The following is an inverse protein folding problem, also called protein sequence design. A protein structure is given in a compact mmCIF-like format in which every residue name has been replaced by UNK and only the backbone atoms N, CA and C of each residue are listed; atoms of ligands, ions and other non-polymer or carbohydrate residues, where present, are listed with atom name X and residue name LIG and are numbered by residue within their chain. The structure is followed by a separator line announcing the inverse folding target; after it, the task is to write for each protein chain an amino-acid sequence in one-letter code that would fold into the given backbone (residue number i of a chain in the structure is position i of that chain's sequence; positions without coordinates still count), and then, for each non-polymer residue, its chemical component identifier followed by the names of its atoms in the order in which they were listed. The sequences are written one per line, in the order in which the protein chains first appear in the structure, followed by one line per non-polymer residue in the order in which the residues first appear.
data_IF_583468152403
#
_entry.id   IF_583468152403
#
_cell.length_a   1.000
_cell.length_b   1.000
_cell.length_c   1.000
_cell.angle_alpha   90.00
_cell.angle_beta   90.00
_cell.angle_gamma   90.00
#
_symmetry.space_group_name_H-M   'P 1'
#
loop_
_entity.id
_entity.type
_entity.pdbx_description
1 polymer ?
#
# COMPACT_ATOMS: atom_id res chain seq x y z
N UNK A 1 18.34 -100.16 -14.84
CA UNK A 1 18.86 -100.67 -13.60
C UNK A 1 18.78 -98.95 -12.28
N UNK A 2 17.65 -99.18 -11.61
CA UNK A 2 17.35 -98.28 -10.62
C UNK A 2 18.44 -99.00 -9.68
N UNK A 3 17.73 -98.34 -8.26
CA UNK A 3 17.34 -97.17 -7.43
C UNK A 3 18.12 -96.28 -6.60
N UNK A 4 17.28 -94.73 -6.93
CA UNK A 4 16.37 -94.86 -5.42
C UNK A 4 17.49 -93.76 -4.38
N UNK A 5 16.51 -92.88 -4.18
CA UNK A 5 16.82 -92.14 -2.63
C UNK A 5 15.89 -90.85 -2.37
N UNK A 6 15.07 -90.85 -1.92
CA UNK A 6 14.42 -89.84 -1.24
C UNK A 6 13.98 -88.56 -1.62
N UNK A 7 12.82 -88.44 -1.53
CA UNK A 7 11.54 -88.19 -0.79
C UNK A 7 11.80 -86.66 0.55
N UNK A 8 11.70 -85.88 1.11
CA UNK A 8 10.10 -85.66 0.82
C UNK A 8 10.23 -83.34 1.49
N UNK A 9 9.44 -82.41 0.74
CA UNK A 9 8.71 -81.33 1.41
C UNK A 9 8.00 -81.49 3.32
N UNK A 10 8.33 -81.14 3.74
CA UNK A 10 7.44 -79.50 3.81
C UNK A 10 7.65 -78.51 4.91
N UNK A 11 7.18 -77.32 4.67
CA UNK A 11 7.10 -76.52 5.85
C UNK A 11 6.05 -74.76 5.12
N UNK A 12 5.11 -74.92 6.06
CA UNK A 12 4.47 -73.43 6.36
C UNK A 12 5.28 -73.32 7.84
N UNK A 13 5.64 -71.88 7.83
CA UNK A 13 5.63 -71.29 9.26
C UNK A 13 5.48 -70.50 9.00
N UNK A 14 4.16 -69.94 10.06
CA UNK A 14 3.20 -68.37 10.40
C UNK A 14 4.32 -67.68 11.13
N UNK A 15 4.11 -66.05 10.83
CA UNK A 15 4.71 -64.89 11.21
C UNK A 15 3.85 -63.88 12.22
N UNK A 16 3.69 -62.99 12.37
CA UNK A 16 2.67 -62.77 13.21
C UNK A 16 2.35 -61.10 12.76
N UNK A 17 1.01 -61.33 12.94
CA UNK A 17 0.66 -59.44 13.06
C UNK A 17 1.30 -58.94 14.16
N UNK A 18 1.63 -58.26 13.94
CA UNK A 18 1.91 -56.86 14.70
C UNK A 18 1.44 -55.74 14.34
N UNK A 19 0.37 -55.24 15.32
CA UNK A 19 -0.84 -53.72 15.01
C UNK A 19 -0.07 -53.05 16.13
N UNK A 20 -0.52 -51.81 16.28
CA UNK A 20 -0.55 -50.63 16.98
C UNK A 20 0.89 -49.44 16.44
N UNK A 21 0.25 -48.24 17.03
CA UNK A 21 -0.95 -47.76 17.46
C UNK A 21 -1.24 -46.59 16.62
N UNK A 22 -2.03 -45.97 16.52
CA UNK A 22 -2.71 -44.45 16.32
C UNK A 22 -1.91 -43.48 17.10
N UNK A 23 -1.57 -41.84 16.77
CA UNK A 23 -1.14 -41.16 17.45
C UNK A 23 -2.48 -40.39 18.18
N UNK A 24 -1.72 -40.49 19.69
CA UNK A 24 -3.13 -40.25 20.71
C UNK A 24 -2.79 -38.65 20.53
N UNK A 25 -4.06 -37.89 20.49
CA UNK A 25 -4.39 -36.33 20.47
C UNK A 25 -3.95 -35.82 21.80
N UNK A 26 -2.87 -34.95 21.70
CA UNK A 26 -2.52 -34.26 22.68
C UNK A 26 -3.54 -32.47 22.64
N UNK A 27 -4.42 -32.45 23.91
CA UNK A 27 -5.27 -31.35 23.61
C UNK A 27 -3.84 -30.14 24.29
N UNK A 28 -3.97 -29.37 23.17
CA UNK A 28 -3.82 -27.54 24.18
C UNK A 28 -5.02 -26.40 23.81
N UNK A 29 -5.54 -26.08 24.67
CA UNK A 29 -6.71 -25.15 24.53
C UNK A 29 -6.45 -23.71 23.82
N UNK A 30 -7.21 -23.69 22.67
CA UNK A 30 -7.33 -22.75 21.70
C UNK A 30 -7.38 -21.25 22.80
N UNK A 31 -6.74 -20.09 22.44
CA UNK A 31 -7.19 -18.76 23.24
C UNK A 31 -8.55 -18.76 23.08
N UNK A 32 -9.00 -17.77 23.77
CA UNK A 32 -10.55 -17.61 23.84
C UNK A 32 -10.19 -15.50 23.28
N UNK A 33 -11.36 -15.89 22.22
CA UNK A 33 -11.59 -14.32 21.46
C UNK A 33 -11.32 -12.94 22.06
N UNK A 34 -10.85 -12.10 21.63
CA UNK A 34 -11.47 -10.95 21.55
C UNK A 34 -11.63 -10.61 20.37
N UNK A 35 -13.02 -9.82 20.29
CA UNK A 35 -13.56 -9.43 18.92
C UNK A 35 -12.99 -7.85 18.80
N UNK A 36 -12.03 -7.76 17.48
CA UNK A 36 -12.10 -6.54 17.07
C UNK A 36 -13.11 -5.79 16.25
N UNK A 37 -14.44 -6.03 16.73
CA UNK A 37 -15.67 -5.05 16.42
C UNK A 37 -15.82 -3.89 16.92
N UNK A 38 -15.45 -3.69 17.75
CA UNK A 38 -15.51 -2.39 18.74
C UNK A 38 -14.61 -1.03 18.45
N UNK A 39 -13.54 -1.41 17.60
CA UNK A 39 -12.19 -0.25 16.93
C UNK A 39 -12.69 0.47 15.63
N UNK A 40 -13.40 0.31 14.94
CA UNK A 40 -13.81 0.79 13.31
C UNK A 40 -14.89 1.91 13.51
N UNK A 41 -15.63 1.57 14.89
CA UNK A 41 -16.57 3.23 15.00
C UNK A 41 -16.05 4.36 15.66
N UNK A 42 -14.26 4.18 16.13
CA UNK A 42 -13.59 5.12 16.92
C UNK A 42 -13.27 6.00 15.55
N UNK A 43 -13.00 5.29 14.46
CA UNK A 43 -12.00 6.02 13.30
C UNK A 43 -12.85 6.87 12.62
N UNK A 44 -13.88 6.75 12.68
CA UNK A 44 -15.06 7.13 11.65
C UNK A 44 -15.51 8.53 11.79
N UNK A 45 -15.18 9.10 13.12
CA UNK A 45 -15.89 10.22 14.00
C UNK A 45 -14.87 11.22 13.70
N UNK A 46 -13.82 10.99 13.19
CA UNK A 46 -12.59 12.10 13.13
C UNK A 46 -12.42 12.74 11.79
N UNK A 47 -13.16 12.51 10.63
CA UNK A 47 -13.12 12.93 9.36
C UNK A 47 -13.91 14.37 8.68
N UNK A 48 -15.06 14.56 9.84
CA UNK A 48 -15.42 15.98 9.92
C UNK A 48 -14.56 16.89 10.35
N UNK A 49 -14.60 18.08 9.57
CA UNK A 49 -13.97 19.41 10.26
C UNK A 49 -12.06 19.27 9.96
N UNK A 50 -11.71 19.35 8.54
CA UNK A 50 -10.95 20.57 8.64
C UNK A 50 -10.23 20.77 6.66
N UNK A 51 -10.60 21.77 6.54
CA UNK A 51 -10.13 22.30 4.62
C UNK A 51 -8.86 22.72 4.73
N UNK A 52 -8.16 20.96 4.72
CA UNK A 52 -6.68 20.85 4.11
C UNK A 52 -6.96 20.06 3.96
N UNK A 53 -6.93 19.99 1.91
CA UNK A 53 -7.48 19.00 1.23
C UNK A 53 -6.82 18.98 0.01
N UNK A 54 -6.59 20.39 -0.70
CA UNK A 54 -5.75 20.81 -1.80
C UNK A 54 -4.37 20.98 -2.09
N UNK A 55 -3.30 20.61 -1.01
CA UNK A 55 -2.03 20.96 -0.88
C UNK A 55 -1.66 19.30 -0.81
N UNK A 56 -2.02 18.82 -0.32
CA UNK A 56 -1.30 17.07 -0.34
C UNK A 56 -1.65 15.81 -1.21
N UNK A 57 -2.75 16.68 -2.24
CA UNK A 57 -3.17 15.76 -3.18
C UNK A 57 -1.99 16.12 -4.69
N UNK A 58 -1.92 17.15 -4.69
CA UNK A 58 -1.22 17.80 -5.97
C UNK A 58 0.60 16.83 -5.93
N UNK A 59 1.25 16.69 -4.81
CA UNK A 59 2.20 16.26 -4.52
C UNK A 59 2.05 14.59 -5.00
N UNK A 60 1.10 14.14 -4.73
CA UNK A 60 0.77 12.53 -4.49
C UNK A 60 0.27 12.25 -6.51
N UNK A 61 -0.46 13.06 -7.15
CA UNK A 61 -1.00 12.84 -7.96
C UNK A 61 0.45 13.29 -8.72
N UNK A 62 1.51 14.04 -8.81
CA UNK A 62 2.41 14.34 -9.20
C UNK A 62 3.47 13.24 -8.93
N UNK A 63 3.53 12.66 -7.97
CA UNK A 63 4.43 11.65 -7.96
C UNK A 63 3.59 10.48 -8.84
N UNK A 64 2.77 10.40 -8.17
CA UNK A 64 1.80 8.90 -9.72
C UNK A 64 1.84 9.32 -10.82
N UNK A 65 1.70 10.45 -11.95
CA UNK A 65 1.64 10.77 -12.95
C UNK A 65 3.35 11.10 -13.04
N UNK A 66 4.75 11.03 -12.62
CA UNK A 66 5.39 10.63 -12.82
C UNK A 66 6.43 8.92 -13.23
N UNK A 67 5.42 8.43 -11.60
CA UNK A 67 5.47 7.22 -12.50
C UNK A 67 4.93 6.31 -13.69
N UNK A 68 4.26 7.11 -13.97
CA UNK A 68 3.61 6.78 -15.40
C UNK A 68 3.75 7.05 -16.45
N UNK A 69 4.95 7.83 -16.49
CA UNK A 69 5.72 8.54 -18.18
C UNK A 69 6.97 7.79 -18.24
N UNK A 70 7.07 6.66 -17.43
CA UNK A 70 8.50 5.88 -17.65
C UNK A 70 8.05 4.28 -18.76
N UNK A 71 7.06 4.23 -19.13
CA UNK A 71 6.62 3.19 -19.95
C UNK A 71 6.49 3.42 -21.22
N UNK A 72 6.79 3.59 -22.31
CA UNK A 72 6.82 3.41 -23.64
C UNK A 72 6.30 2.07 -23.90
N UNK A 73 5.29 2.00 -25.44
CA UNK A 73 4.63 0.74 -25.44
C UNK A 73 5.25 -0.24 -26.18
N UNK A 74 5.21 -1.30 -25.93
CA UNK A 74 5.31 -2.80 -26.45
C UNK A 74 5.41 -4.19 -25.04
N UNK A 75 3.87 -4.19 -24.71
CA UNK A 75 3.74 -5.61 -24.18
C UNK A 75 2.35 -6.03 -24.42
N UNK A 76 2.13 -7.43 -25.13
CA UNK A 76 0.81 -7.71 -25.47
C UNK A 76 0.28 -7.92 -24.05
N UNK A 77 -0.94 -8.17 -23.89
CA UNK A 77 -2.27 -8.53 -23.37
C UNK A 77 -1.32 -9.62 -22.04
N UNK A 78 -1.48 -9.94 -21.01
CA UNK A 78 -1.10 -10.99 -20.14
C UNK A 78 -1.94 -11.92 -20.44
N UNK A 79 -1.83 -13.12 -20.43
CA UNK A 79 -2.67 -14.35 -20.32
C UNK A 79 -2.25 -14.81 -19.54
N UNK A 80 -3.17 -15.20 -18.13
CA UNK A 80 -3.01 -15.97 -16.93
C UNK A 80 -2.13 -17.15 -16.59
N UNK A 81 -0.33 -16.36 -16.60
CA UNK A 81 0.38 -17.35 -15.90
C UNK A 81 0.28 -17.70 -14.14
N UNK A 82 -0.38 -19.16 -14.42
CA UNK A 82 -0.11 -19.66 -13.51
C UNK A 82 0.82 -20.40 -13.29
N UNK A 83 1.34 -20.06 -11.60
CA UNK A 83 2.97 -20.41 -11.53
C UNK A 83 2.69 -22.27 -11.50
N UNK A 84 3.65 -22.54 -12.50
CA UNK A 84 3.77 -23.87 -12.56
C UNK A 84 4.90 -24.17 -11.76
N UNK A 85 4.93 -25.21 -11.00
CA UNK A 85 6.16 -26.06 -10.14
C UNK A 85 7.26 -26.20 -10.70
N UNK A 86 8.48 -26.21 -10.59
CA UNK A 86 9.58 -26.60 -11.76
C UNK A 86 9.95 -27.72 -11.28
N UNK A 87 8.61 -28.61 -11.08
CA UNK A 87 8.97 -30.22 -11.06
C UNK A 87 7.58 -30.38 -11.83
N UNK A 88 6.98 -30.10 -12.81
CA UNK A 88 6.11 -30.27 -13.87
C UNK A 88 7.21 -31.29 -15.01
N UNK A 89 6.70 -32.23 -15.26
CA UNK A 89 7.10 -33.57 -15.84
C UNK A 89 6.73 -33.04 -17.81
N UNK A 90 6.81 -31.98 -17.73
CA UNK A 90 6.70 -31.60 -19.40
C UNK A 90 7.84 -31.40 -19.94
N UNK A 91 8.79 -33.02 -20.02
CA UNK A 91 9.71 -33.07 -21.06
C UNK A 91 8.73 -32.51 -22.28
N UNK A 92 9.58 -31.76 -22.77
CA UNK A 92 8.97 -30.90 -24.54
C UNK A 92 9.87 -31.94 -24.69
N UNK A 93 9.72 -33.43 -25.31
CA UNK A 93 10.64 -34.63 -25.69
C UNK A 93 10.99 -33.15 -27.12
N UNK A 94 12.33 -33.75 -27.07
CA UNK A 94 13.07 -33.40 -28.31
C UNK A 94 12.98 -33.93 -29.63
N UNK A 95 11.92 -33.09 -30.17
CA UNK A 95 11.53 -33.93 -31.67
C UNK A 95 12.66 -34.49 -31.96
N UNK A 96 12.96 -35.89 -31.95
CA UNK A 96 13.39 -36.15 -33.48
C UNK A 96 14.93 -37.09 -32.67
N UNK A 97 14.94 -37.65 -31.42
CA UNK A 97 15.95 -38.41 -30.87
C UNK A 97 15.14 -39.36 -30.06
N UNK A 98 15.65 -40.91 -30.10
CA UNK A 98 15.37 -41.94 -29.44
C UNK A 98 15.16 -42.01 -28.07
N UNK A 99 13.81 -42.25 -27.66
CA UNK A 99 13.85 -42.75 -26.15
C UNK A 99 14.26 -43.99 -25.63
N UNK A 100 14.70 -44.14 -24.20
CA UNK A 100 15.47 -45.17 -24.15
C UNK A 100 14.28 -46.77 -24.07
N UNK A 101 12.59 -46.61 -24.20
CA UNK A 101 12.10 -47.08 -24.51
C UNK A 101 11.16 -47.85 -25.90
N UNK A 102 11.96 -46.83 -26.86
CA UNK A 102 11.93 -47.46 -28.14
C UNK A 102 12.86 -48.16 -28.57
N UNK A 103 12.23 -48.77 -29.54
CA UNK A 103 13.16 -49.98 -30.53
C UNK A 103 14.15 -49.26 -31.37
N UNK A 104 15.34 -50.01 -31.17
CA UNK A 104 16.56 -49.71 -32.11
C UNK A 104 15.80 -50.17 -33.46
N UNK A 105 16.37 -49.74 -34.64
CA UNK A 105 15.76 -49.71 -35.64
C UNK A 105 16.32 -50.97 -36.56
N UNK A 106 15.54 -51.46 -37.09
CA UNK A 106 15.88 -52.82 -37.56
C UNK A 106 17.20 -53.01 -38.15
N UNK A 107 17.69 -52.29 -39.12
CA UNK A 107 18.73 -52.41 -39.76
C UNK A 107 19.86 -51.81 -39.05
N UNK A 108 19.68 -51.49 -37.58
CA UNK A 108 20.63 -51.02 -36.61
C UNK A 108 20.60 -52.52 -35.33
N UNK A 109 19.83 -53.34 -35.40
CA UNK A 109 19.86 -54.08 -34.70
C UNK A 109 20.99 -54.78 -35.24
N UNK A 110 21.52 -55.30 -35.63
CA UNK A 110 22.27 -56.45 -35.88
C UNK A 110 23.72 -55.76 -36.60
N UNK A 111 23.76 -54.12 -36.21
CA UNK A 111 25.06 -53.63 -37.03
C UNK A 111 25.66 -53.26 -36.20
N UNK A 112 27.10 -53.87 -36.17
CA UNK A 112 28.42 -53.85 -34.77
C UNK A 112 28.93 -52.40 -35.67
N UNK A 113 29.81 -51.76 -34.75
CA UNK A 113 30.94 -50.83 -34.96
C UNK A 113 32.38 -51.68 -35.01
N UNK A 114 32.35 -51.68 -36.34
CA UNK A 114 34.00 -52.05 -36.43
C UNK A 114 35.24 -50.67 -36.21
N UNK A 115 35.81 -51.18 -35.47
CA UNK A 115 37.00 -49.87 -35.49
C UNK A 115 38.02 -49.77 -36.17
N UNK A 116 38.25 -48.57 -36.77
CA UNK A 116 38.63 -48.29 -38.23
C UNK A 116 40.23 -49.06 -37.95
N UNK A 117 41.38 -49.55 -38.88
CA UNK A 117 42.71 -49.45 -39.05
C UNK A 117 43.18 -48.20 -38.01
N UNK A 118 44.25 -48.74 -37.46
CA UNK A 118 44.84 -47.96 -36.82
C UNK A 118 46.59 -47.93 -36.97
N UNK A 119 47.40 -47.46 -37.35
CA UNK A 119 48.90 -47.17 -37.55
C UNK A 119 49.72 -46.81 -36.29
N UNK A 120 50.32 -48.28 -35.31
CA UNK A 120 51.30 -48.47 -34.38
C UNK A 120 52.18 -46.85 -33.56
N UNK A 121 53.05 -46.41 -35.22
CA UNK A 121 53.86 -45.31 -35.54
C UNK A 121 53.07 -44.11 -34.68
N UNK A 122 51.70 -44.26 -35.49
CA UNK A 122 50.67 -42.12 -35.50
C UNK A 122 50.17 -42.66 -33.84
N UNK A 123 50.04 -43.69 -33.56
CA UNK A 123 48.88 -44.12 -32.21
C UNK A 123 50.06 -43.46 -31.14
N UNK A 124 51.02 -44.01 -31.48
CA UNK A 124 52.15 -43.50 -30.24
C UNK A 124 52.70 -41.89 -29.82
N UNK A 125 52.13 -41.75 -31.24
CA UNK A 125 52.76 -39.74 -31.47
C UNK A 125 51.86 -39.15 -30.67
N UNK A 126 50.35 -39.82 -30.98
CA UNK A 126 48.96 -39.01 -31.07
C UNK A 126 49.16 -39.37 -29.60
N UNK A 127 49.32 -40.54 -28.59
CA UNK A 127 48.95 -40.60 -27.16
C UNK A 127 49.95 -39.68 -26.35
N UNK A 128 51.08 -39.53 -26.92
CA UNK A 128 51.91 -38.90 -26.21
C UNK A 128 51.85 -36.95 -26.19
N UNK A 129 51.33 -36.41 -27.55
CA UNK A 129 50.65 -35.42 -27.61
C UNK A 129 49.50 -35.17 -26.80
N UNK A 130 48.75 -35.71 -27.04
CA UNK A 130 47.29 -35.61 -26.13
C UNK A 130 47.51 -35.46 -24.72
N UNK A 131 48.91 -36.17 -24.19
CA UNK A 131 49.13 -36.36 -22.84
C UNK A 131 50.04 -34.71 -22.29
N UNK A 132 50.81 -35.26 -23.05
CA UNK A 132 51.44 -33.54 -23.00
C UNK A 132 50.39 -32.39 -23.29
N UNK A 133 49.46 -31.98 -24.00
CA UNK A 133 48.50 -30.87 -24.72
C UNK A 133 47.44 -31.18 -22.97
N UNK A 134 47.01 -31.91 -22.86
CA UNK A 134 46.22 -32.48 -21.08
C UNK A 134 46.97 -32.43 -19.81
N UNK A 135 48.52 -32.19 -19.67
CA UNK A 135 49.24 -31.65 -18.70
C UNK A 135 48.93 -30.18 -18.89
N UNK A 136 49.12 -29.10 -19.99
CA UNK A 136 49.44 -27.87 -20.10
C UNK A 136 47.91 -27.89 -19.56
N UNK A 137 47.05 -27.86 -20.60
CA UNK A 137 45.73 -27.17 -19.95
C UNK A 137 45.33 -27.68 -18.92
N UNK A 138 45.37 -28.82 -17.90
CA UNK A 138 45.57 -28.89 -16.40
C UNK A 138 45.98 -28.00 -15.41
N UNK A 139 47.09 -27.69 -15.61
CA UNK A 139 48.19 -26.30 -15.18
C UNK A 139 47.39 -25.53 -15.66
N UNK A 140 46.96 -24.89 -16.48
CA UNK A 140 46.03 -23.76 -16.70
C UNK A 140 44.85 -23.50 -16.06
N UNK A 141 44.39 -24.56 -15.81
CA UNK A 141 43.05 -24.88 -15.35
C UNK A 141 43.15 -24.98 -14.07
N UNK A 142 44.28 -25.05 -13.41
CA UNK A 142 44.51 -24.58 -12.00
C UNK A 142 44.97 -23.64 -11.53
N UNK A 143 45.67 -22.97 -12.37
CA UNK A 143 46.00 -21.54 -12.27
C UNK A 143 44.49 -20.73 -12.43
N UNK A 144 43.56 -20.51 -12.93
CA UNK A 144 42.24 -19.96 -12.96
C UNK A 144 41.52 -20.46 -12.48
N UNK A 145 41.67 -21.49 -11.22
CA UNK A 145 40.71 -22.13 -10.09
C UNK A 145 41.55 -21.16 -9.01
N UNK A 146 42.78 -21.05 -8.61
CA UNK A 146 43.44 -20.23 -7.50
C UNK A 146 43.08 -18.84 -7.83
N UNK A 147 43.23 -18.11 -9.49
CA UNK A 147 42.36 -16.69 -9.37
C UNK A 147 40.93 -16.72 -9.13
N UNK A 148 39.92 -17.55 -9.57
CA UNK A 148 38.61 -17.55 -8.81
C UNK A 148 38.99 -17.08 -7.50
N UNK A 149 39.48 -18.23 -6.38
CA UNK A 149 38.71 -18.26 -5.25
C UNK A 149 40.28 -17.10 -4.78
N UNK A 150 41.12 -16.23 -5.33
CA UNK A 150 41.54 -15.79 -4.78
C UNK A 150 40.73 -14.22 -4.79
N UNK A 151 40.43 -13.96 -6.16
CA UNK A 151 38.86 -12.96 -6.05
C UNK A 151 38.14 -12.95 -5.46
N UNK A 152 37.43 -14.04 -5.06
CA UNK A 152 36.94 -14.27 -4.13
C UNK A 152 36.78 -13.74 -2.89
N UNK A 153 38.47 -14.36 -2.33
CA UNK A 153 38.44 -13.82 -1.02
C UNK A 153 39.20 -12.55 -0.68
N UNK A 154 39.35 -12.02 -1.93
CA UNK A 154 40.02 -10.47 -2.21
C UNK A 154 38.20 -9.32 -2.11
N UNK A 155 37.04 -10.07 -2.32
CA UNK A 155 35.68 -9.46 -2.32
C UNK A 155 34.93 -9.13 -0.87
N UNK A 156 35.46 -10.59 -0.13
CA UNK A 156 34.80 -11.21 1.04
C UNK A 156 35.94 -9.78 2.01
N UNK A 157 37.26 -9.66 1.97
CA UNK A 157 38.41 -8.48 2.09
C UNK A 157 37.59 -7.31 2.33
N UNK A 158 37.03 -7.02 0.64
CA UNK A 158 36.61 -5.71 0.93
C UNK A 158 34.62 -5.45 1.32
N UNK A 159 34.69 -6.46 1.70
CA UNK A 159 33.37 -6.25 2.84
C UNK A 159 33.43 -6.08 4.56
N UNK A 160 35.25 -6.40 4.70
CA UNK A 160 35.65 -5.74 5.36
C UNK A 160 35.80 -4.13 5.84
N UNK A 161 36.29 -3.66 5.04
CA UNK A 161 36.29 -2.29 4.63
C UNK A 161 34.49 -1.62 5.04
N UNK A 162 33.81 -2.32 4.66
CA UNK A 162 32.76 -1.85 5.52
C UNK A 162 32.46 -1.38 6.82
N UNK A 163 33.33 -1.51 7.47
CA UNK A 163 33.83 -1.17 8.80
C UNK A 163 33.45 0.28 8.77
N UNK A 164 34.79 1.07 7.83
CA UNK A 164 34.99 2.18 7.89
C UNK A 164 33.81 3.33 7.11
N UNK A 165 32.90 2.19 6.33
CA UNK A 165 31.76 3.04 5.76
C UNK A 165 30.90 2.72 6.61
N UNK A 166 30.48 1.67 7.76
CA UNK A 166 29.55 2.24 8.93
C UNK A 166 30.37 3.18 10.02
N UNK A 167 31.58 3.46 10.18
CA UNK A 167 31.85 4.84 11.34
C UNK A 167 31.85 5.77 10.16
N UNK A 168 32.14 6.27 9.04
CA UNK A 168 31.69 7.18 8.39
C UNK A 168 29.74 7.58 8.36
N UNK A 169 29.37 6.09 8.63
CA UNK A 169 27.46 6.48 8.42
C UNK A 169 26.99 6.97 9.47
N UNK A 170 28.09 6.24 11.15
CA UNK A 170 27.71 7.07 12.36
C UNK A 170 27.90 8.78 12.13
N UNK A 171 29.27 8.83 11.54
CA UNK A 171 29.72 10.30 11.70
C UNK A 171 28.19 11.08 11.05
N UNK A 172 28.29 10.47 9.92
CA UNK A 172 26.70 11.63 8.86
C UNK A 172 25.48 11.28 9.88
N UNK A 173 25.06 10.16 10.83
CA UNK A 173 24.06 10.30 11.25
C UNK A 173 23.89 11.06 12.39
N UNK A 174 25.09 11.40 13.33
CA UNK A 174 25.33 12.22 14.39
C UNK A 174 25.06 13.66 13.71
N UNK A 175 25.78 13.70 13.11
CA UNK A 175 25.56 15.40 12.02
C UNK A 175 24.21 15.61 11.63
N UNK A 176 23.59 14.62 10.88
CA UNK A 176 21.95 14.95 10.70
C UNK A 176 20.85 15.23 11.76
N UNK A 177 21.75 14.74 12.98
CA UNK A 177 20.71 15.08 14.42
C UNK A 177 20.76 15.89 15.24
N UNK A 178 22.36 16.41 14.91
CA UNK A 178 22.54 18.16 15.20
C UNK A 178 22.10 18.81 14.34
N UNK A 179 21.98 18.93 13.02
CA UNK A 179 21.09 19.69 12.61
C UNK A 179 19.41 19.86 12.72
N UNK A 180 18.82 18.78 12.45
CA UNK A 180 17.57 18.22 13.12
C UNK A 180 17.46 19.29 14.60
N UNK A 181 18.40 19.22 15.95
CA UNK A 181 18.49 19.66 16.58
C UNK A 181 18.10 20.95 16.55
N UNK A 182 19.01 21.55 15.80
CA UNK A 182 19.35 23.03 15.40
C UNK A 182 17.89 23.52 14.96
N UNK A 183 17.34 22.89 13.82
CA UNK A 183 16.22 23.11 13.07
C UNK A 183 14.96 23.09 13.91
N UNK A 184 14.85 22.32 14.47
CA UNK A 184 13.57 22.00 15.97
C UNK A 184 13.66 23.61 17.00
N UNK A 185 14.78 23.76 17.17
CA UNK A 185 15.22 24.90 18.38
C UNK A 185 14.17 26.07 17.60
N UNK A 186 14.57 26.18 16.23
CA UNK A 186 14.22 27.35 15.42
C UNK A 186 12.00 27.40 14.84
N UNK A 187 11.96 26.26 15.03
CA UNK A 187 10.65 25.77 14.83
C UNK A 187 9.75 26.12 16.05
N UNK A 188 10.70 25.63 17.57
CA UNK A 188 9.95 26.14 18.96
C UNK A 188 10.03 27.37 19.21
N UNK A 189 10.92 28.30 19.08
CA UNK A 189 10.81 29.57 18.56
C UNK A 189 9.70 30.48 17.21
N UNK A 190 9.55 29.75 16.50
CA UNK A 190 8.48 30.59 15.43
C UNK A 190 6.83 29.95 15.89
N UNK A 191 7.02 28.79 16.60
CA UNK A 191 5.52 28.60 17.61
C UNK A 191 5.22 29.46 18.64
N UNK A 192 6.65 29.51 18.98
CA UNK A 192 6.31 30.52 20.88
C UNK A 192 5.42 31.62 19.56
N UNK A 193 6.26 32.22 19.16
CA UNK A 193 5.79 33.69 18.45
C UNK A 193 4.29 33.43 18.14
N UNK A 194 3.96 32.94 16.98
CA UNK A 194 2.76 32.14 16.35
C UNK A 194 1.48 32.05 17.82
N UNK A 195 1.76 31.60 18.74
CA UNK A 195 0.80 31.24 19.79
C UNK A 195 0.62 32.53 20.48
N UNK A 196 1.66 33.51 20.64
CA UNK A 196 1.60 34.99 21.37
C UNK A 196 0.56 35.88 20.59
N UNK A 197 0.89 35.75 19.27
CA UNK A 197 -0.08 36.06 18.35
C UNK A 197 -1.21 36.08 17.97
N UNK A 198 -1.62 34.62 18.16
CA UNK A 198 -3.16 34.01 18.42
C UNK A 198 -3.68 34.12 19.30
N UNK A 199 -2.85 34.85 20.76
CA UNK A 199 -3.81 35.17 21.80
C UNK A 199 -3.71 36.36 22.00
N UNK A 200 -3.46 36.96 21.15
CA UNK A 200 -3.51 38.70 20.59
C UNK A 200 -4.64 38.83 19.84
N UNK A 201 -4.86 37.93 19.11
CA UNK A 201 -5.70 38.08 18.07
C UNK A 201 -7.10 37.20 18.47
N UNK A 202 -7.10 36.54 19.61
CA UNK A 202 -8.36 35.78 20.66
C UNK A 202 -8.81 36.89 20.95
N UNK A 203 -8.03 37.21 21.74
CA UNK A 203 -8.76 38.38 22.43
C UNK A 203 -9.20 40.15 22.27
N UNK A 204 -8.40 40.38 20.80
CA UNK A 204 -9.26 41.20 19.81
C UNK A 204 -10.54 40.75 19.35
N UNK A 205 -10.66 39.38 19.02
CA UNK A 205 -12.07 38.53 18.52
C UNK A 205 -13.26 38.66 19.55
N UNK A 206 -12.54 38.45 20.80
CA UNK A 206 -13.38 38.34 22.18
C UNK A 206 -13.87 39.74 21.98
N UNK A 207 -13.34 40.62 22.16
CA UNK A 207 -14.01 42.37 22.14
C UNK A 207 -14.40 42.61 21.30
N UNK A 208 -14.45 42.34 19.95
CA UNK A 208 -15.01 42.66 19.07
C UNK A 208 -16.37 41.97 18.73
N UNK A 209 -16.78 40.94 19.34
CA UNK A 209 -17.68 39.73 19.19
C UNK A 209 -18.64 40.92 20.90
N UNK A 210 -17.85 40.95 21.89
CA UNK A 210 -18.45 41.39 23.03
C UNK A 210 -19.14 42.85 22.32
N UNK A 211 -18.46 43.99 21.46
CA UNK A 211 -19.46 45.21 21.08
C UNK A 211 -20.17 44.67 20.50
N UNK A 212 -20.16 43.29 19.59
CA UNK A 212 -21.35 43.18 18.28
C UNK A 212 -22.35 42.82 19.12
N UNK A 213 -22.38 41.71 19.91
CA UNK A 213 -23.40 41.35 21.21
C UNK A 213 -24.06 42.56 21.87
N UNK A 214 -23.09 43.62 22.21
CA UNK A 214 -24.25 44.54 22.81
C UNK A 214 -24.76 45.40 21.86
N UNK A 215 -24.46 45.75 20.74
CA UNK A 215 -25.11 46.82 19.98
C UNK A 215 -26.46 45.62 19.48
N UNK A 216 -26.49 44.42 19.57
CA UNK A 216 -27.33 43.64 18.55
C UNK A 216 -28.55 43.95 19.88
N UNK A 217 -28.09 43.60 21.19
CA UNK A 217 -28.48 43.53 22.47
C UNK A 217 -29.58 45.17 22.66
N UNK A 218 -29.19 45.83 22.15
CA UNK A 218 -29.59 47.05 22.58
C UNK A 218 -30.50 47.59 21.26
N UNK A 219 -30.27 46.73 19.83
CA UNK A 219 -31.51 47.55 18.77
C UNK A 219 -32.27 46.02 19.32
N UNK A 220 -32.43 44.71 19.74
CA UNK A 220 -33.49 44.26 20.34
C UNK A 220 -34.45 44.88 21.31
N UNK A 221 -33.43 45.32 22.32
CA UNK A 221 -34.25 46.15 23.12
C UNK A 221 -35.01 47.29 22.78
N UNK A 222 -34.96 48.40 21.72
CA UNK A 222 -35.46 48.91 21.02
C UNK A 222 -36.85 48.86 20.24
N UNK A 223 -36.73 47.35 19.47
CA UNK A 223 -37.18 46.60 19.12
C UNK A 223 -38.73 46.36 19.86
N UNK A 224 -38.13 45.74 21.19
CA UNK A 224 -38.90 45.27 22.26
C UNK A 224 -39.94 46.81 22.67
N UNK A 225 -39.07 47.82 22.78
CA UNK A 225 -39.65 48.98 23.33
C UNK A 225 -41.18 49.80 22.07
N UNK A 226 -40.52 49.44 21.39
CA UNK A 226 -41.49 49.71 19.74
C UNK A 226 -42.54 48.94 19.96
N UNK A 227 -42.57 47.79 20.28
CA UNK A 227 -43.21 46.27 20.12
C UNK A 227 -44.38 46.74 21.68
N UNK A 228 -44.08 47.32 22.80
CA UNK A 228 -44.64 47.92 23.73
C UNK A 228 -45.18 48.85 23.47
N UNK A 229 -44.86 49.71 22.87
CA UNK A 229 -45.88 50.61 22.52
C UNK A 229 -47.05 50.73 21.39
N UNK A 230 -46.93 49.73 20.49
CA UNK A 230 -47.58 49.15 19.30
C UNK A 230 -48.79 48.31 19.91
N UNK A 231 -48.79 47.27 20.96
CA UNK A 231 -48.98 47.05 21.93
C UNK A 231 -50.52 47.51 22.54
N UNK A 232 -50.40 48.74 23.02
CA UNK A 232 -51.19 49.59 23.29
C UNK A 232 -52.48 49.83 22.18
N UNK A 233 -51.91 49.94 21.45
CA UNK A 233 -53.13 50.12 20.55
C UNK A 233 -53.87 48.95 20.01
N UNK A 234 -53.60 48.00 19.82
CA UNK A 234 -53.90 46.44 19.71
C UNK A 234 -55.99 46.78 20.41
N UNK A 235 -56.53 45.69 19.61
CA UNK A 235 -57.93 46.15 19.95
C UNK A 235 -58.00 44.53 21.09
N UNK A 236 -58.41 45.48 22.43
CA UNK A 236 -59.25 44.39 23.23
C UNK A 236 -60.55 44.34 23.18
N UNK A 237 -60.99 42.89 24.14
CA UNK A 237 -62.63 42.95 23.77
C UNK A 237 -63.33 44.24 24.54
N UNK A 238 -62.77 44.82 25.55
CA UNK A 238 -63.12 46.12 25.97
C UNK A 238 -63.34 47.19 25.36
N UNK A 239 -62.32 47.09 24.21
CA UNK A 239 -62.04 48.65 23.08
C UNK A 239 -62.68 48.31 21.53
N UNK A 240 -63.42 47.11 21.40
CA UNK A 240 -63.88 46.65 20.77
C UNK A 240 -65.02 47.38 19.79
N UNK A 241 -66.23 47.78 20.17
CA UNK A 241 -67.26 48.48 19.93
C UNK A 241 -67.14 50.30 19.41
N UNK A 242 -65.82 50.30 20.28
CA UNK A 242 -65.44 51.74 20.03
C UNK A 242 -64.46 52.03 18.84
N UNK A 243 -63.54 50.87 18.77
CA UNK A 243 -62.96 50.96 17.56
C UNK A 243 -63.57 50.61 16.13
N UNK A 244 -64.64 49.27 16.14
CA UNK A 244 -65.53 49.48 14.84
C UNK A 244 -66.67 51.14 14.72
N UNK A 245 -66.98 51.61 15.48
CA UNK A 245 -67.03 52.27 15.01
C UNK A 245 -66.29 53.79 14.57
N UNK A 246 -65.15 54.17 14.77
CA UNK A 246 -63.98 54.56 14.46
C UNK A 246 -63.56 54.36 12.59
N UNK A 247 -63.79 52.96 12.57
CA UNK A 247 -63.26 52.31 11.46
C UNK A 247 -64.46 52.77 10.22
N UNK A 248 -65.45 52.52 10.32
CA UNK A 248 -66.83 52.61 9.75
C UNK A 248 -66.30 54.66 9.61
N UNK A 249 -66.76 55.02 10.93
CA UNK A 249 -66.37 56.37 9.94
C UNK A 249 -64.78 57.17 9.09
N UNK A 250 -63.96 56.51 9.21
CA UNK A 250 -62.76 56.57 9.00
C UNK A 250 -62.48 55.83 8.00
N UNK A 251 -62.37 55.52 6.44
CA UNK A 251 -61.92 54.58 5.63
C UNK A 251 -60.78 54.91 4.94
N UNK A 252 -59.83 53.73 5.01
CA UNK A 252 -58.23 54.22 4.88
C UNK A 252 -57.81 53.88 3.69
N UNK A 253 -57.66 54.72 2.63
CA UNK A 253 -57.18 53.82 1.24
C UNK A 253 -55.16 54.08 1.11
N UNK A 254 -55.35 53.14 0.47
CA UNK A 254 -53.88 52.32 0.23
C UNK A 254 -53.49 52.82 -1.42
N UNK A 255 -54.10 52.95 -2.29
CA UNK A 255 -54.25 53.50 -3.18
C UNK A 255 -53.24 54.43 -3.94
N UNK A 256 -51.90 54.23 -4.22
CA UNK A 256 -50.80 55.28 -4.54
C UNK A 256 -50.28 54.60 -5.88
N UNK A 257 -50.26 56.07 -6.93
CA UNK A 257 -49.01 55.58 -8.16
C UNK A 257 -47.50 55.85 -8.06
N UNK A 258 -46.85 55.29 -8.59
CA UNK A 258 -45.96 55.64 -9.11
C UNK A 258 -45.13 55.99 -10.23
N UNK A 259 -44.26 56.83 -9.91
CA UNK A 259 -43.86 58.07 -11.58
C UNK A 259 -42.48 56.65 -12.10
N UNK A 260 -42.41 56.73 -13.20
CA UNK A 260 -41.17 56.36 -14.11
C UNK A 260 -39.85 56.47 -13.01
N UNK A 261 -39.77 57.91 -12.44
CA UNK A 261 -38.62 58.60 -11.57
C UNK A 261 -39.05 58.02 -10.04
N UNK A 262 -39.65 56.72 -10.01
CA UNK A 262 -39.75 56.32 -8.55
C UNK A 262 -40.39 57.05 -7.29
N UNK A 263 -41.01 58.21 -8.14
CA UNK A 263 -41.65 59.04 -6.73
C UNK A 263 -43.18 58.76 -6.66
N UNK A 264 -43.77 58.59 -5.45
CA UNK A 264 -45.21 58.29 -4.88
C UNK A 264 -45.85 59.78 -5.25
N UNK A 265 -47.29 59.26 -6.07
CA UNK A 265 -48.07 59.95 -5.88
C UNK A 265 -49.34 59.76 -5.13
N UNK A 266 -49.72 60.10 -4.16
CA UNK A 266 -50.71 59.80 -3.60
C UNK A 266 -52.02 60.30 -3.41
N UNK A 267 -53.17 60.34 -4.47
CA UNK A 267 -54.09 61.36 -4.24
C UNK A 267 -55.22 61.23 -3.07
N UNK A 268 -55.35 62.01 -1.92
CA UNK A 268 -55.44 62.54 -0.91
C UNK A 268 -57.02 63.02 -1.34
N UNK A 269 -58.19 62.58 -1.51
CA UNK A 269 -59.40 63.34 -1.41
C UNK A 269 -60.38 62.57 0.06
N UNK A 270 -60.13 63.52 0.52
CA UNK A 270 -61.04 63.20 1.68
C UNK A 270 -62.15 64.36 1.80
N UNK A 271 -63.60 63.79 1.52
CA UNK A 271 -64.63 63.97 2.72
C UNK A 271 -64.86 63.08 3.69
#
# INVERSE_FOLDING_TARGET
PAPADALNPPGRSVAPSGGRPAPTALSSPPPHYISHRASLRALLSLVRDSRLVYVTSGLLLAAMLAALRCCGPRSFPAAITRAVPAWSPWLVPCRGRKSRHDPPAKSKASRLKVPPPVDPAELCVVTERYRQHRLVLGALRSIFRSEVVQRKHEAQKDAEDSAAVLEEHRLLMAWNDAENARQRARREERIRKEKEEQKMQKLQAMENKAKVMEAFLKEKEKEVLQLQEEAKTFITPENLEARIEECLDNPRNYNFAIDKEGRIVKRTALS
#
